data_IF_807969191568
#
_entry.id   IF_807969191568
#
_cell.length_a   1.000
_cell.length_b   1.000
_cell.length_c   1.000
_cell.angle_alpha   90.00
_cell.angle_beta   90.00
_cell.angle_gamma   90.00
#
_symmetry.space_group_name_H-M   'P 1'
#
loop_
_entity.id
_entity.type
_entity.pdbx_description
1 polymer ?
#
# COMPACT_ATOMS: atom_id res chain seq x y z
N UNK A 1 -7.11 10.90 -10.89
CA UNK A 1 -7.28 8.93 -11.11
C UNK A 1 -7.07 8.79 -9.93
N UNK A 2 -7.59 8.00 -8.91
CA UNK A 2 -6.90 7.81 -7.44
C UNK A 2 -6.65 5.94 -8.19
N UNK A 3 -4.76 6.10 -7.66
CA UNK A 3 -4.62 4.89 -7.98
C UNK A 3 -4.81 3.78 -7.44
N UNK A 4 -5.74 3.56 -5.95
CA UNK A 4 -6.64 2.52 -5.57
C UNK A 4 -5.00 1.48 -4.88
N UNK A 5 -4.01 1.98 -4.53
CA UNK A 5 -2.58 0.97 -4.18
C UNK A 5 -3.22 0.77 -2.58
N UNK A 6 -2.86 0.00 -2.14
CA UNK A 6 -2.86 -1.36 -0.96
C UNK A 6 -2.15 -0.97 -0.12
N UNK A 7 -1.65 -0.67 1.08
CA UNK A 7 -0.74 -1.00 1.92
C UNK A 7 -1.44 -1.93 3.32
N UNK A 8 -0.82 -2.98 3.63
CA UNK A 8 -1.35 -3.79 4.48
C UNK A 8 0.01 -4.18 5.52
N UNK A 9 0.01 -4.28 6.82
CA UNK A 9 0.95 -4.17 7.49
C UNK A 9 0.10 -5.17 8.96
N UNK A 10 0.92 -5.65 9.83
CA UNK A 10 0.78 -6.20 10.97
C UNK A 10 1.21 -5.19 12.32
N UNK A 11 -0.44 -4.79 13.30
CA UNK A 11 -0.18 -4.84 14.69
C UNK A 11 -0.10 -5.42 15.50
N UNK A 12 1.19 -4.69 16.60
CA UNK A 12 1.06 -5.94 17.37
C UNK A 12 0.59 -5.93 18.47
N UNK A 13 -0.77 -5.07 18.34
CA UNK A 13 -1.92 -4.70 19.40
C UNK A 13 -3.14 -4.24 18.63
N UNK A 14 -3.82 -4.02 19.46
CA UNK A 14 -5.47 -3.16 18.96
C UNK A 14 -5.21 -1.61 19.67
N UNK A 15 -4.10 -1.54 20.65
CA UNK A 15 -4.35 -0.07 21.11
C UNK A 15 -3.66 0.84 20.29
N UNK A 16 -3.74 2.39 20.72
CA UNK A 16 -2.95 4.10 20.17
C UNK A 16 -1.29 3.58 19.80
N UNK A 17 -1.25 2.96 20.43
CA UNK A 17 0.25 3.06 20.33
C UNK A 17 1.05 2.04 19.43
N UNK A 18 0.05 0.69 19.44
CA UNK A 18 0.51 -0.27 18.11
C UNK A 18 -0.19 0.38 17.34
N UNK A 19 -1.20 0.84 16.75
CA UNK A 19 -1.41 1.47 15.53
C UNK A 19 -0.65 2.41 15.25
N UNK A 20 -0.43 3.57 16.32
CA UNK A 20 0.49 4.64 15.42
C UNK A 20 2.14 4.21 15.11
N UNK A 21 2.51 3.14 15.40
CA UNK A 21 4.10 2.29 14.82
C UNK A 21 3.57 1.77 14.20
N UNK A 22 2.35 1.09 13.18
CA UNK A 22 1.88 0.83 11.82
C UNK A 22 1.63 2.24 10.98
N UNK A 23 0.97 3.50 11.48
CA UNK A 23 0.77 4.57 10.51
C UNK A 23 2.60 5.08 10.37
N UNK A 24 3.42 4.98 11.51
CA UNK A 24 4.96 5.19 11.09
C UNK A 24 5.48 4.83 10.04
N UNK A 25 5.26 3.41 9.95
CA UNK A 25 5.55 2.77 9.09
C UNK A 25 5.18 2.94 7.42
N UNK A 26 4.07 2.95 7.39
CA UNK A 26 3.55 3.47 6.24
C UNK A 26 3.95 4.80 5.76
N UNK A 27 3.93 5.86 6.84
CA UNK A 27 4.54 7.33 6.51
C UNK A 27 5.84 7.39 6.06
N UNK A 28 7.09 6.40 6.41
CA UNK A 28 8.04 6.30 6.36
C UNK A 28 8.71 5.69 4.65
N UNK A 29 7.36 4.91 4.28
CA UNK A 29 7.68 4.36 2.95
C UNK A 29 6.48 5.29 1.64
N UNK A 30 5.82 5.86 2.19
CA UNK A 30 5.12 6.38 1.43
C UNK A 30 4.64 8.08 1.45
N UNK A 31 5.16 8.65 2.45
CA UNK A 31 5.74 9.73 3.23
C UNK A 31 3.92 10.53 3.66
N UNK A 32 4.01 11.34 4.57
CA UNK A 32 2.71 11.83 5.20
C UNK A 32 1.79 12.04 3.86
N UNK A 33 0.64 11.57 3.59
CA UNK A 33 -0.45 12.01 2.66
C UNK A 33 -0.84 13.43 3.30
N UNK A 34 -1.68 14.39 2.55
CA UNK A 34 -2.22 15.10 3.12
C UNK A 34 -3.58 14.96 4.05
N UNK A 35 -4.33 14.24 3.15
CA UNK A 35 -5.14 13.62 4.04
C UNK A 35 -5.74 12.07 4.26
N UNK A 36 -5.79 11.94 5.37
CA UNK A 36 -6.79 10.31 5.67
C UNK A 36 -7.92 10.51 5.99
N UNK A 37 -9.04 9.44 5.52
CA UNK A 37 -10.26 8.95 5.77
C UNK A 37 -9.78 7.89 6.47
N UNK A 38 -10.81 7.53 7.73
CA UNK A 38 -11.56 6.76 8.05
C UNK A 38 -12.88 7.04 8.60
N UNK A 39 -13.70 5.53 8.44
CA UNK A 39 -15.22 5.68 8.91
C UNK A 39 -15.22 5.76 10.08
N UNK A 40 -15.91 6.10 11.05
CA UNK A 40 -16.33 5.56 12.09
C UNK A 40 -16.10 4.38 13.06
N UNK A 41 -15.52 3.58 12.69
CA UNK A 41 -15.15 2.02 13.19
C UNK A 41 -16.45 1.12 13.21
N UNK A 42 -17.80 2.13 12.92
CA UNK A 42 -19.28 0.83 13.05
C UNK A 42 -19.44 0.27 12.21
N UNK A 43 -18.35 0.34 11.32
CA UNK A 43 -18.75 -1.08 10.35
C UNK A 43 -18.26 -2.39 10.69
N UNK A 44 -16.72 -1.76 11.04
CA UNK A 44 -15.99 -3.05 11.78
C UNK A 44 -16.29 -3.24 12.70
N UNK A 45 -17.24 -2.80 13.64
CA UNK A 45 -17.79 -2.97 15.04
C UNK A 45 -19.16 -3.90 15.25
N UNK A 46 -20.04 -4.64 13.55
CA UNK A 46 -20.22 -5.30 13.47
C UNK A 46 -20.59 -6.43 13.32
N UNK A 47 -19.14 -6.87 13.55
CA UNK A 47 -18.77 -8.32 14.15
C UNK A 47 -18.23 -8.52 15.54
N UNK A 48 -17.43 -8.06 16.22
CA UNK A 48 -17.29 -8.29 17.50
C UNK A 48 -17.46 -7.13 19.06
N UNK A 49 -17.67 -7.32 19.94
CA UNK A 49 -17.84 -6.85 20.96
C UNK A 49 -17.06 -6.16 21.50
N UNK A 50 -15.44 -7.00 21.27
CA UNK A 50 -14.22 -6.36 22.04
C UNK A 50 -13.80 -5.95 20.95
N UNK A 51 -13.57 -5.59 19.72
CA UNK A 51 -13.47 -4.41 18.90
C UNK A 51 -14.02 -3.10 19.30
N UNK A 52 -14.75 -3.30 19.14
CA UNK A 52 -15.70 -2.02 19.85
C UNK A 52 -15.80 -1.09 20.90
N UNK A 53 -15.26 -1.65 22.24
CA UNK A 53 -14.54 -1.50 23.11
C UNK A 53 -12.84 -0.90 22.84
N UNK A 54 -11.72 -1.47 22.21
CA UNK A 54 -11.14 -1.11 21.49
C UNK A 54 -11.08 0.14 20.84
N UNK A 55 -11.82 0.11 19.61
CA UNK A 55 -11.71 1.69 18.95
C UNK A 55 -12.33 2.67 19.71
N UNK A 56 -13.14 2.49 20.68
CA UNK A 56 -13.65 3.76 21.67
C UNK A 56 -12.60 3.80 22.55
N UNK A 57 -11.43 2.95 23.03
CA UNK A 57 -10.38 3.12 23.96
C UNK A 57 -9.37 3.94 23.04
N UNK A 58 -9.35 4.33 21.79
CA UNK A 58 -8.56 5.09 21.19
C UNK A 58 -8.23 6.07 21.67
N UNK A 59 -7.19 7.01 21.47
CA UNK A 59 -6.94 8.51 22.05
C UNK A 59 -7.04 8.79 20.42
N UNK A 60 -7.44 9.48 19.80
CA UNK A 60 -7.74 9.90 18.51
C UNK A 60 -7.44 11.37 18.35
N UNK A 61 -7.07 12.24 19.62
CA UNK A 61 -6.48 13.19 19.79
C UNK A 61 -5.10 13.35 19.47
N UNK A 62 -4.63 11.84 19.58
CA UNK A 62 -3.08 11.31 19.60
C UNK A 62 -2.47 11.55 18.61
N UNK A 63 -3.14 10.54 17.76
CA UNK A 63 -3.94 9.98 16.59
C UNK A 63 -3.44 11.39 15.47
N UNK A 64 -4.41 12.21 15.54
CA UNK A 64 -4.82 13.61 15.10
C UNK A 64 -3.31 14.12 15.05
N UNK A 65 -3.01 14.39 16.45
CA UNK A 65 -1.90 15.54 16.49
C UNK A 65 -0.58 14.69 16.23
N UNK A 66 -0.21 13.48 15.70
CA UNK A 66 1.05 13.08 15.25
C UNK A 66 0.66 13.28 13.67
N UNK A 67 -0.18 13.46 12.73
CA UNK A 67 -0.49 13.81 11.41
C UNK A 67 -0.66 15.54 11.59
N UNK A 68 -0.86 16.20 12.57
CA UNK A 68 -1.00 17.29 12.06
C UNK A 68 0.23 18.40 12.02
N UNK A 69 1.50 18.09 12.55
CA UNK A 69 2.51 18.46 12.95
C UNK A 69 3.34 18.33 11.67
N UNK A 70 2.99 17.40 10.48
CA UNK A 70 3.37 16.77 9.11
C UNK A 70 2.65 17.49 8.40
N UNK A 71 1.21 18.36 8.43
CA UNK A 71 0.42 18.46 7.61
C UNK A 71 -0.79 17.66 6.75
N UNK A 72 -0.85 16.44 7.66
CA UNK A 72 -1.71 15.63 8.08
C UNK A 72 -2.55 15.53 8.12
N UNK A 73 -4.30 15.70 7.27
CA UNK A 73 -5.65 15.75 7.69
C UNK A 73 -5.94 14.86 7.96
N UNK A 74 -6.76 14.29 9.08
CA UNK A 74 -7.55 13.13 9.24
C UNK A 74 -9.14 13.34 9.60
N UNK A 75 -9.76 12.83 8.76
CA UNK A 75 -11.37 13.13 8.42
C UNK A 75 -11.99 11.76 8.33
N UNK A 76 -13.28 12.18 9.41
CA UNK A 76 -13.93 10.95 9.78
C UNK A 76 -15.41 10.97 8.62
N UNK A 77 -15.05 10.29 7.99
CA UNK A 77 -16.32 10.44 6.75
C UNK A 77 -17.99 9.54 7.09
N UNK A 78 -18.81 10.03 7.09
CA UNK A 78 -20.15 9.27 7.39
C UNK A 78 -19.98 8.43 6.38
N UNK A 79 -20.63 7.00 6.74
CA UNK A 79 -20.91 6.04 5.53
C UNK A 79 -21.94 6.75 4.24
N UNK A 80 -22.65 7.95 4.51
CA UNK A 80 -23.72 7.90 4.11
C UNK A 80 -23.17 9.54 2.31
N UNK A 81 -21.64 9.97 3.25
CA UNK A 81 -21.19 10.84 2.33
C UNK A 81 -19.83 10.54 1.22
N UNK A 82 -19.70 8.86 1.22
CA UNK A 82 -19.06 8.81 0.22
C UNK A 82 -19.51 7.11 -0.02
N UNK A 83 -20.57 6.59 -0.58
CA UNK A 83 -20.92 5.19 -1.00
C UNK A 83 -20.21 4.61 -1.71
N UNK A 84 -19.57 5.34 -2.84
CA UNK A 84 -18.73 5.24 -3.66
C UNK A 84 -17.27 4.51 -3.21
N UNK A 85 -16.69 5.45 -2.27
CA UNK A 85 -15.41 5.11 -2.19
C UNK A 85 -15.23 4.18 -0.56
N UNK A 86 -16.51 4.03 -0.04
CA UNK A 86 -16.74 3.06 0.50
C UNK A 86 -16.60 1.29 -0.41
N UNK A 87 -17.38 1.50 -1.15
CA UNK A 87 -17.44 0.45 -1.96
C UNK A 87 -16.24 0.22 -2.52
N UNK A 88 -15.40 0.76 -3.02
CA UNK A 88 -13.87 0.86 -3.48
C UNK A 88 -13.34 0.07 -2.43
N UNK A 89 -13.26 0.68 -0.91
CA UNK A 89 -12.37 0.39 0.09
C UNK A 89 -13.20 -1.46 0.19
N UNK A 90 -13.88 -1.45 0.51
CA UNK A 90 -14.62 -2.73 0.53
C UNK A 90 -14.57 -3.48 -0.55
N UNK A 91 -14.39 -3.46 -1.47
CA UNK A 91 -13.80 -4.63 -2.53
C UNK A 91 -12.65 -5.04 -2.70
N UNK A 92 -11.80 -3.82 -2.10
CA UNK A 92 -10.29 -4.55 -1.55
C UNK A 92 -9.74 -5.09 -0.73
N UNK A 93 -10.78 -4.60 0.54
CA UNK A 93 -10.48 -5.73 1.99
C UNK A 93 -10.83 -7.05 1.84
N UNK A 94 -12.26 -6.98 0.55
CA UNK A 94 -12.07 -8.90 0.50
C UNK A 94 -11.29 -9.04 -0.64
N UNK A 95 -10.17 -8.44 -1.21
CA UNK A 95 -9.50 -9.17 -1.93
C UNK A 95 -8.32 -9.34 -1.33
N UNK A 96 -8.29 -8.60 -0.19
CA UNK A 96 -6.76 -8.80 0.73
C UNK A 96 -7.07 -10.08 1.83
N UNK A 97 -8.40 -9.94 2.44
CA UNK A 97 -8.89 -11.62 3.24
C UNK A 97 -8.95 -12.96 2.72
N UNK A 98 -8.96 -12.38 1.00
CA UNK A 98 -9.31 -13.90 0.38
C UNK A 98 -8.05 -14.13 -0.40
N UNK A 99 -6.92 -12.90 -0.45
CA UNK A 99 -5.83 -13.44 -0.82
C UNK A 99 -4.76 -14.08 0.27
N UNK A 100 -4.83 -12.97 1.61
CA UNK A 100 -4.57 -13.92 3.10
C UNK A 100 -4.78 -15.42 3.15
N UNK A 101 -5.78 -15.48 3.45
CA UNK A 101 -6.93 -17.12 3.28
C UNK A 101 -6.61 -18.09 2.27
N UNK A 102 -5.58 -17.57 0.73
CA UNK A 102 -5.19 -18.66 0.05
C UNK A 102 -3.59 -18.46 0.57
N UNK A 103 -3.00 -17.98 0.93
CA UNK A 103 -1.70 -17.61 0.95
C UNK A 103 -0.86 -18.57 2.45
N UNK A 104 -2.06 -18.06 3.63
CA UNK A 104 -1.62 -18.91 4.81
C UNK A 104 -1.73 -20.21 5.02
N UNK A 105 -3.59 -20.56 4.34
CA UNK A 105 -3.83 -22.03 4.65
C UNK A 105 -4.41 -22.44 6.08
N UNK A 106 -3.24 -23.47 6.11
CA UNK A 106 -3.31 -24.02 7.61
C UNK A 106 -2.03 -24.23 8.21
N UNK A 107 -1.27 -23.27 7.89
CA UNK A 107 0.31 -22.56 8.23
C UNK A 107 0.10 -22.05 9.38
N UNK A 108 0.94 -21.96 10.61
CA UNK A 108 1.57 -21.61 11.61
C UNK A 108 2.64 -20.66 11.39
N UNK A 109 2.32 -19.43 11.34
CA UNK A 109 3.68 -18.44 10.94
C UNK A 109 3.75 -17.61 12.51
N UNK A 110 5.01 -17.37 12.32
CA UNK A 110 5.78 -16.27 13.20
C UNK A 110 4.91 -14.43 13.04
N UNK A 111 5.20 -13.84 14.28
CA UNK A 111 4.98 -12.53 13.51
C UNK A 111 5.87 -12.08 12.48
N UNK A 112 6.84 -12.41 12.04
CA UNK A 112 7.87 -11.44 10.71
C UNK A 112 7.30 -12.37 9.62
N UNK A 113 7.20 -13.61 9.64
CA UNK A 113 6.76 -14.32 8.74
C UNK A 113 5.56 -13.60 8.22
N UNK A 114 4.24 -13.20 8.98
CA UNK A 114 3.01 -13.32 8.51
C UNK A 114 3.15 -11.75 8.20
N UNK A 115 3.84 -10.61 8.82
CA UNK A 115 3.81 -9.39 8.11
C UNK A 115 4.85 -9.69 6.98
N UNK A 116 6.07 -10.34 6.52
CA UNK A 116 6.06 -10.17 5.34
C UNK A 116 5.78 -10.59 4.39
N UNK A 117 4.47 -11.69 4.27
CA UNK A 117 3.25 -12.12 3.37
C UNK A 117 2.34 -11.67 3.46
N UNK A 118 1.85 -10.19 4.11
CA UNK A 118 1.02 -9.05 4.18
C UNK A 118 2.27 -8.08 2.93
N UNK A 119 2.95 -8.26 2.98
CA UNK A 119 3.81 -6.94 2.19
C UNK A 119 3.81 -7.46 0.69
N UNK A 120 4.38 -8.71 0.85
CA UNK A 120 4.16 -9.56 -0.64
C UNK A 120 2.93 -9.32 -1.34
N UNK A 121 2.03 -9.95 -0.54
CA UNK A 121 0.36 -9.78 -0.88
C UNK A 121 -0.20 -8.21 -1.18
N UNK A 122 0.35 -7.31 -0.72
CA UNK A 122 -0.11 -5.88 -0.94
C UNK A 122 1.02 -5.72 -2.26
N UNK A 123 2.11 -5.91 -2.25
CA UNK A 123 2.72 -5.50 -3.52
C UNK A 123 1.67 -6.78 -5.02
N UNK A 124 1.43 -7.30 -4.76
CA UNK A 124 1.23 -8.25 -5.74
C UNK A 124 -0.97 -8.27 -6.00
N UNK A 125 -1.16 -7.22 -4.84
CA UNK A 125 -2.80 -6.84 -4.99
C UNK A 125 -2.14 -5.48 -5.98
N UNK A 126 -1.24 -4.61 -6.00
CA UNK A 126 -0.80 -3.74 -6.51
C UNK A 126 -0.20 -3.68 -7.33
N UNK A 127 0.34 -4.95 -8.12
CA UNK A 127 0.53 -5.10 -9.47
C UNK A 127 -0.96 -5.40 -10.42
N UNK A 128 -2.10 -5.23 -9.71
CA UNK A 128 -3.55 -5.39 -10.99
C UNK A 128 -3.20 -4.23 -11.87
N UNK A 129 -4.13 -4.65 -13.13
CA UNK A 129 -4.51 -3.45 -14.16
C UNK A 129 -5.43 -2.27 -13.71
N UNK A 130 -5.28 -1.59 -13.67
CA UNK A 130 -6.15 0.15 -13.27
C UNK A 130 -6.64 0.44 -14.66
N UNK A 131 -5.76 0.29 -16.02
CA UNK A 131 -6.73 0.71 -17.24
C UNK A 131 -4.88 0.10 -18.20
N UNK A 132 -5.48 0.53 -19.71
CA UNK A 132 -4.13 0.50 -20.58
C UNK A 132 -3.41 2.11 -20.86
N UNK A 133 -1.87 1.91 -20.70
CA UNK A 133 -0.79 2.93 -20.84
C UNK A 133 -0.92 3.46 -22.20
N UNK A 134 -1.92 2.83 -23.13
CA UNK A 134 -1.21 3.44 -24.26
C UNK A 134 -2.40 3.05 -24.99
N UNK A 135 -2.85 4.10 -26.33
CA UNK A 135 -3.09 4.17 -27.35
C UNK A 135 -3.10 2.84 -28.96
N UNK A 136 -1.81 2.19 -28.28
CA UNK A 136 -1.71 1.35 -28.92
C UNK A 136 -2.13 0.28 -28.41
N UNK A 137 -2.81 -1.03 -29.29
CA UNK A 137 -3.05 -2.33 -28.86
C UNK A 137 -2.01 -3.41 -28.77
N UNK A 138 -0.87 -2.74 -29.85
CA UNK A 138 0.31 -3.99 -29.82
C UNK A 138 1.52 -3.77 -28.56
N UNK A 139 1.16 -2.85 -28.09
CA UNK A 139 2.19 -2.63 -26.66
C UNK A 139 2.19 -3.17 -25.56
N UNK A 140 0.52 -3.81 -25.18
CA UNK A 140 0.73 -4.17 -24.24
C UNK A 140 0.50 -3.98 -22.72
N UNK A 141 0.98 -2.92 -22.69
CA UNK A 141 1.81 -1.91 -21.05
C UNK A 141 0.54 -1.82 -20.56
N UNK A 142 -0.52 -2.69 -19.48
CA UNK A 142 -1.39 -2.09 -18.72
C UNK A 142 -0.83 -1.19 -17.41
N UNK A 143 -1.78 0.00 -17.04
CA UNK A 143 -1.30 0.77 -15.73
C UNK A 143 -1.99 0.31 -14.79
N UNK A 144 -1.21 -0.18 -13.79
CA UNK A 144 -1.08 -0.82 -12.38
C UNK A 144 -1.00 0.42 -11.07
N UNK A 145 -1.40 0.10 -9.77
CA UNK A 145 -1.23 1.27 -8.97
C UNK A 145 0.33 0.88 -8.77
N UNK A 146 1.45 0.17 -8.43
CA UNK A 146 2.73 0.05 -8.48
C UNK A 146 3.39 1.43 -9.36
N UNK A 147 2.74 1.19 -10.71
CA UNK A 147 3.14 1.82 -11.85
C UNK A 147 3.04 3.32 -11.28
N UNK A 148 2.11 3.49 -10.74
CA UNK A 148 1.97 5.31 -10.15
C UNK A 148 2.67 5.55 -9.15
N UNK A 149 2.77 4.49 -7.83
CA UNK A 149 3.21 4.92 -6.76
C UNK A 149 4.45 4.37 -6.37
N UNK A 150 5.31 3.78 -7.50
CA UNK A 150 6.72 2.86 -7.32
C UNK A 150 7.85 3.05 -8.92
N UNK A 151 6.80 3.81 -9.93
CA UNK A 151 7.50 3.89 -10.94
C UNK A 151 7.69 2.59 -12.00
N UNK A 152 7.25 1.60 -11.18
CA UNK A 152 7.43 0.06 -12.16
C UNK A 152 6.16 -0.80 -11.34
N UNK A 153 5.84 -1.88 -12.61
CA UNK A 153 4.85 -2.40 -12.07
C UNK A 153 5.23 -3.78 -11.02
N UNK A 154 5.67 -4.13 -11.15
CA UNK A 154 6.58 -5.16 -9.99
C UNK A 154 7.90 -5.06 -9.17
N UNK A 155 7.89 -5.50 -8.57
CA UNK A 155 9.15 -6.16 -7.81
C UNK A 155 10.38 -6.95 -8.74
N UNK A 156 10.36 -7.57 -9.52
CA UNK A 156 10.90 -8.41 -10.82
C UNK A 156 11.62 -6.96 -11.46
N UNK A 157 12.71 -7.18 -10.91
CA UNK A 157 13.72 -5.99 -11.72
C UNK A 157 14.14 -6.98 -13.12
N UNK A 158 13.96 -6.55 -14.23
CA UNK A 158 14.24 -7.24 -15.67
C UNK A 158 15.50 -7.46 -15.02
N UNK A 159 16.11 -8.79 -15.25
CA UNK A 159 17.42 -9.30 -15.76
C UNK A 159 17.46 -8.84 -16.83
N UNK A 160 18.36 -8.00 -17.53
CA UNK A 160 18.18 -7.42 -19.25
C UNK A 160 19.72 -8.57 -19.13
N UNK A 161 19.46 -9.33 -20.49
CA UNK A 161 20.49 -9.86 -20.68
C UNK A 161 22.13 -8.75 -20.97
N UNK A 162 22.14 -9.06 -19.78
CA UNK A 162 23.65 -8.59 -19.86
C UNK A 162 24.75 -8.39 -20.73
N UNK A 163 24.89 -7.94 -22.64
CA UNK A 163 25.58 -7.78 -23.55
C UNK A 163 26.37 -6.63 -22.92
N UNK A 164 27.76 -7.34 -23.28
CA UNK A 164 29.15 -6.87 -23.08
C UNK A 164 29.29 -5.34 -23.86
N UNK A 165 28.50 -4.70 -24.84
CA UNK A 165 28.20 -4.39 -25.56
C UNK A 165 27.80 -2.59 -24.50
N UNK A 166 26.89 -2.98 -23.92
CA UNK A 166 26.71 -1.51 -23.01
C UNK A 166 27.50 -1.07 -21.82
N UNK A 167 28.88 -1.63 -22.26
CA UNK A 167 29.92 -1.22 -21.27
C UNK A 167 30.20 0.28 -22.20
N UNK A 168 29.77 1.58 -21.52
CA UNK A 168 30.07 3.43 -21.28
C UNK A 168 31.54 3.30 -21.24
N UNK A 169 32.42 2.42 -20.80
CA UNK A 169 34.08 3.10 -20.73
C UNK A 169 34.68 2.63 -21.87
N UNK A 170 34.18 2.81 -23.42
CA UNK A 170 34.76 2.64 -24.25
C UNK A 170 35.16 3.94 -25.17
N UNK A 171 34.59 4.93 -24.45
CA UNK A 171 34.33 6.29 -25.91
C UNK A 171 34.84 7.44 -25.03
N UNK A 172 35.96 7.20 -23.85
CA UNK A 172 36.99 8.34 -23.41
C UNK A 172 38.44 7.58 -23.55
N UNK A 173 39.28 8.01 -25.09
CA UNK A 173 40.26 7.95 -25.32
C UNK A 173 40.76 7.57 -26.71
N UNK A 174 40.73 8.68 -27.28
CA UNK A 174 41.79 8.53 -28.30
C UNK A 174 41.34 9.79 -29.58
N UNK A 175 41.26 11.52 -28.52
CA UNK A 175 41.50 12.40 -29.52
C UNK A 175 42.04 13.77 -28.85
N UNK A 176 43.24 13.19 -29.04
CA UNK A 176 44.34 14.15 -28.68
C UNK A 176 45.55 13.37 -29.34
N UNK A 177 45.63 13.75 -31.09
CA UNK A 177 46.78 13.69 -31.39
C UNK A 177 46.74 14.35 -32.93
N UNK A 178 46.71 15.44 -33.58
CA UNK A 178 47.08 15.99 -34.53
C UNK A 178 47.41 17.45 -34.58
#
# INVERSE_FOLDING_TARGET
MISRAVYVDLADGYDTSSFIMVLRRFTSIRGYPKKIRSDLGSQLVSASKELKEVIKSWHWDTIKMFGNGNGMEWEFTKAADAPWENGCSEALIKSVKKSLSLSIGQSIMTFSELQTVLFELANILNERPIGTSTSDPNEGTYLCPNNLILGRASSNVPVGHWDESDNFKKNVGNSCNK
#
